data_IF_739210281221
#
_entry.id   IF_739210281221
#
_cell.length_a   1.000
_cell.length_b   1.000
_cell.length_c   1.000
_cell.angle_alpha   90.00
_cell.angle_beta   90.00
_cell.angle_gamma   90.00
#
_symmetry.space_group_name_H-M   'P 1'
#
loop_
_entity.id
_entity.type
_entity.pdbx_description
1 polymer ?
#
# COMPACT_ATOMS: atom_id res chain seq x y z
N UNK A 1 -52.47 -14.84 -48.77
CA UNK A 1 -52.53 -14.95 -46.55
C UNK A 1 -51.35 -15.09 -46.29
N UNK A 2 -50.82 -16.40 -46.88
CA UNK A 2 -49.50 -16.76 -46.03
C UNK A 2 -48.18 -15.85 -46.80
N UNK A 3 -48.14 -15.05 -47.64
CA UNK A 3 -46.97 -14.22 -47.93
C UNK A 3 -46.60 -13.04 -46.51
N UNK A 4 -48.32 -12.34 -46.23
CA UNK A 4 -48.10 -11.66 -45.58
C UNK A 4 -47.71 -12.07 -44.04
N UNK A 5 -47.99 -13.19 -43.80
CA UNK A 5 -47.69 -13.82 -42.25
C UNK A 5 -46.31 -14.09 -42.22
N UNK A 6 -45.41 -14.42 -42.89
CA UNK A 6 -44.04 -14.29 -43.85
C UNK A 6 -43.47 -13.17 -43.30
N UNK A 7 -44.02 -11.82 -43.88
CA UNK A 7 -43.05 -10.96 -44.02
C UNK A 7 -43.23 -10.38 -42.52
N UNK A 8 -44.51 -10.45 -42.19
CA UNK A 8 -44.66 -10.02 -40.29
C UNK A 8 -43.61 -10.92 -39.26
N UNK A 9 -43.35 -12.41 -39.78
CA UNK A 9 -42.60 -13.26 -38.96
C UNK A 9 -41.18 -12.60 -39.27
N UNK A 10 -40.84 -12.22 -40.44
CA UNK A 10 -39.58 -11.43 -40.72
C UNK A 10 -39.12 -10.20 -40.15
N UNK A 11 -40.17 -9.80 -39.91
CA UNK A 11 -40.28 -8.16 -39.15
C UNK A 11 -39.75 -7.69 -37.74
N UNK A 12 -40.61 -9.91 -37.18
CA UNK A 12 -40.46 -9.37 -35.72
C UNK A 12 -39.13 -9.94 -35.57
N UNK A 13 -38.36 -10.66 -36.03
CA UNK A 13 -37.06 -11.42 -36.26
C UNK A 13 -35.91 -10.55 -36.43
N UNK A 14 -36.20 -9.25 -37.29
CA UNK A 14 -35.51 -8.16 -37.38
C UNK A 14 -35.20 -7.22 -36.45
N UNK A 15 -36.30 -6.91 -35.73
CA UNK A 15 -36.84 -6.64 -34.58
C UNK A 15 -35.96 -7.08 -33.93
N UNK A 16 -36.03 -7.62 -33.08
CA UNK A 16 -35.79 -8.60 -31.87
C UNK A 16 -34.15 -8.82 -32.41
N UNK A 17 -33.44 -9.60 -33.18
CA UNK A 17 -31.75 -9.22 -33.39
C UNK A 17 -31.70 -7.80 -33.36
N UNK A 18 -32.04 -6.77 -33.60
CA UNK A 18 -31.74 -5.08 -33.21
C UNK A 18 -31.84 -5.22 -31.94
N UNK A 19 -33.05 -5.51 -31.23
CA UNK A 19 -32.98 -5.16 -29.52
C UNK A 19 -31.97 -5.91 -29.03
N UNK A 20 -31.73 -7.50 -29.60
CA UNK A 20 -30.68 -8.18 -29.10
C UNK A 20 -29.43 -7.66 -28.71
N UNK A 21 -28.92 -7.00 -30.34
CA UNK A 21 -27.46 -6.15 -30.51
C UNK A 21 -27.50 -4.61 -29.66
N UNK A 22 -28.51 -4.30 -30.01
CA UNK A 22 -28.40 -2.96 -28.84
C UNK A 22 -28.35 -3.07 -26.89
N UNK A 23 -29.18 -4.23 -27.06
CA UNK A 23 -28.50 -4.55 -25.08
C UNK A 23 -27.29 -5.02 -25.44
N UNK A 24 -26.38 -5.69 -26.25
CA UNK A 24 -25.42 -5.79 -26.13
C UNK A 24 -24.30 -4.82 -26.25
N UNK A 25 -24.17 -3.70 -27.32
CA UNK A 25 -23.58 -2.82 -27.08
C UNK A 25 -24.07 -1.89 -25.79
N UNK A 26 -25.45 -1.62 -24.98
CA UNK A 26 -25.11 -1.27 -23.59
C UNK A 26 -24.94 -1.67 -23.08
N UNK A 27 -24.64 -3.02 -22.79
CA UNK A 27 -24.10 -3.70 -21.93
C UNK A 27 -22.42 -4.06 -21.68
N UNK A 28 -22.10 -3.89 -22.85
CA UNK A 28 -20.64 -3.61 -23.36
C UNK A 28 -20.26 -2.08 -23.03
N UNK A 29 -21.14 -1.17 -23.44
CA UNK A 29 -20.58 0.02 -23.10
C UNK A 29 -20.85 0.63 -21.61
N UNK A 30 -21.60 -0.01 -20.72
CA UNK A 30 -21.82 -0.25 -19.05
C UNK A 30 -21.26 -0.91 -18.51
N UNK A 31 -20.45 -1.94 -19.00
CA UNK A 31 -19.60 -2.81 -18.23
C UNK A 31 -18.23 -1.65 -18.58
N UNK A 32 -18.33 -0.81 -18.01
CA UNK A 32 -17.51 -0.35 -16.71
C UNK A 32 -15.58 -0.07 -17.15
N UNK A 33 -15.50 0.53 -18.46
CA UNK A 33 -14.38 1.52 -18.79
C UNK A 33 -13.74 2.05 -17.52
N UNK A 34 -14.78 2.83 -16.94
CA UNK A 34 -14.61 3.60 -15.65
C UNK A 34 -14.51 2.87 -14.71
N UNK A 35 -15.00 1.66 -13.98
CA UNK A 35 -14.65 0.84 -13.21
C UNK A 35 -13.25 0.39 -13.08
N UNK A 36 -13.13 -0.83 -14.34
CA UNK A 36 -11.93 -0.71 -14.54
C UNK A 36 -10.51 -0.11 -14.51
N UNK A 37 -10.75 0.92 -15.01
CA UNK A 37 -9.67 2.12 -14.71
C UNK A 37 -9.32 2.09 -13.36
N UNK A 38 -10.48 2.13 -12.36
CA UNK A 38 -10.28 3.08 -10.81
C UNK A 38 -10.25 1.39 -9.97
N UNK A 39 -10.60 -0.03 -10.48
CA UNK A 39 -9.80 -1.07 -9.98
C UNK A 39 -8.27 -1.05 -10.26
N UNK A 40 -7.87 -0.95 -11.54
CA UNK A 40 -6.69 -0.87 -11.52
C UNK A 40 -5.47 0.40 -11.43
N UNK A 41 -6.17 1.52 -10.82
CA UNK A 41 -5.59 2.50 -10.11
C UNK A 41 -5.45 2.03 -8.70
N UNK A 42 -6.54 1.61 -8.06
CA UNK A 42 -6.17 0.78 -6.74
C UNK A 42 -5.11 0.14 -6.37
N UNK A 43 -5.22 -1.09 -7.16
CA UNK A 43 -4.43 -2.04 -7.08
C UNK A 43 -3.03 -1.43 -7.36
N UNK A 44 -2.57 -0.78 -8.35
CA UNK A 44 -1.62 0.02 -8.22
C UNK A 44 -0.69 0.77 -6.90
N UNK A 45 -2.05 1.60 -6.70
CA UNK A 45 -1.70 2.21 -5.36
C UNK A 45 -1.07 1.44 -3.82
N UNK A 46 -2.37 -0.10 -3.92
CA UNK A 46 -1.51 -0.80 -3.08
C UNK A 46 -0.50 -1.47 -3.06
N UNK A 47 -0.24 -1.83 -4.24
CA UNK A 47 1.22 -1.94 -4.83
C UNK A 47 2.40 -1.27 -3.92
N UNK A 48 2.22 0.08 -5.08
CA UNK A 48 3.02 0.87 -4.33
C UNK A 48 3.25 1.22 -2.86
N UNK A 49 2.03 1.34 -1.83
CA UNK A 49 1.91 1.31 -0.49
C UNK A 49 2.65 -0.03 -0.14
N UNK A 50 2.62 -0.69 -0.61
CA UNK A 50 3.34 -2.47 0.16
C UNK A 50 4.89 -2.29 -0.59
N UNK A 51 5.49 -1.82 -1.56
CA UNK A 51 6.25 -1.53 -2.00
C UNK A 51 7.38 -0.72 -1.17
N UNK A 52 6.34 0.48 -0.70
CA UNK A 52 7.01 1.46 0.53
C UNK A 52 7.16 0.59 1.64
N UNK A 53 6.68 0.32 2.25
CA UNK A 53 6.36 -0.60 3.34
C UNK A 53 7.17 -1.66 3.60
N UNK A 54 7.41 -2.49 2.35
CA UNK A 54 9.01 -3.36 2.26
C UNK A 54 9.71 -2.53 2.02
N UNK A 55 10.42 -1.39 1.61
CA UNK A 55 11.48 -1.04 1.74
C UNK A 55 11.99 -0.03 3.05
N UNK A 56 10.67 0.02 3.81
CA UNK A 56 10.98 0.72 5.33
C UNK A 56 11.52 -0.26 5.71
N UNK A 57 10.30 -1.58 5.75
CA UNK A 57 10.75 -2.97 6.68
C UNK A 57 12.61 -3.25 6.59
N UNK A 58 12.85 -3.16 4.75
CA UNK A 58 14.34 -3.45 5.02
C UNK A 58 15.56 -2.42 5.42
N UNK A 59 14.70 -1.25 5.23
CA UNK A 59 16.11 -0.31 6.31
C UNK A 59 15.97 -0.03 8.09
N UNK A 60 14.87 -0.97 8.16
CA UNK A 60 14.81 -1.07 9.62
C UNK A 60 15.75 -2.67 10.04
N UNK A 61 15.18 -3.38 9.10
CA UNK A 61 16.04 -5.02 9.18
C UNK A 61 17.75 -4.94 9.07
N UNK A 62 18.38 -3.45 8.66
CA UNK A 62 19.59 -3.23 8.13
C UNK A 62 20.25 -2.45 9.55
N UNK A 63 19.30 -1.18 9.99
CA UNK A 63 20.05 -0.48 11.01
C UNK A 63 19.68 -1.39 12.37
N UNK A 64 18.79 -2.06 12.56
CA UNK A 64 18.08 -2.56 13.92
C UNK A 64 18.82 -4.08 14.33
N UNK A 65 19.10 -4.76 13.13
CA UNK A 65 19.46 -6.20 13.22
C UNK A 65 20.45 -6.11 13.86
N UNK A 66 20.49 -7.37 14.66
CA UNK A 66 21.01 -7.90 16.44
C UNK A 66 21.18 -7.00 16.94
N UNK A 67 19.95 -5.94 17.23
CA UNK A 67 19.97 -5.43 18.58
C UNK A 67 18.31 -5.49 19.36
N UNK A 68 18.62 -5.20 20.65
CA UNK A 68 16.83 -4.85 20.83
C UNK A 68 15.65 -5.20 20.27
N UNK A 69 16.08 -3.69 19.63
CA UNK A 69 15.19 -2.35 19.06
C UNK A 69 14.59 -3.65 17.89
N UNK A 70 15.20 -4.58 17.38
CA UNK A 70 14.73 -5.33 16.38
C UNK A 70 13.23 -6.23 16.57
N UNK A 71 13.21 -6.46 17.75
CA UNK A 71 12.21 -7.75 18.59
C UNK A 71 10.79 -6.94 18.41
N UNK A 72 11.04 -5.50 18.29
CA UNK A 72 9.60 -4.52 17.95
C UNK A 72 9.73 -3.90 16.59
N UNK A 73 10.53 -3.27 16.52
CA UNK A 73 10.61 -2.27 15.44
C UNK A 73 10.98 -2.94 13.92
N UNK A 74 11.39 -4.84 13.60
CA UNK A 74 11.16 -5.23 13.03
C UNK A 74 10.08 -6.24 12.65
N UNK A 75 9.92 -7.04 13.78
CA UNK A 75 8.74 -8.00 13.73
C UNK A 75 7.42 -7.91 13.63
N UNK A 76 7.19 -6.47 14.26
CA UNK A 76 5.45 -6.31 13.73
C UNK A 76 6.00 -4.63 13.23
N UNK A 77 5.08 -5.03 12.14
CA UNK A 77 4.67 -3.96 10.99
C UNK A 77 4.09 -2.27 11.29
N UNK A 78 3.69 -2.58 12.30
CA UNK A 78 2.79 -1.16 12.88
C UNK A 78 4.10 -0.10 13.75
N UNK A 79 4.78 -1.04 14.25
CA UNK A 79 6.01 -0.37 14.59
C UNK A 79 7.62 -0.29 13.94
N UNK A 80 7.26 -0.09 12.39
CA UNK A 80 8.38 -0.03 11.79
C UNK A 80 8.71 1.69 12.07
N UNK A 81 10.11 1.91 12.24
CA UNK A 81 10.42 3.44 12.03
C UNK A 81 10.78 3.75 10.79
N UNK A 82 10.19 5.42 10.45
CA UNK A 82 9.74 6.16 11.80
C UNK A 82 8.45 6.03 11.50
N UNK A 83 7.56 6.04 12.79
CA UNK A 83 6.72 5.84 13.19
C UNK A 83 6.00 7.18 12.21
N UNK A 84 4.68 7.01 11.34
CA UNK A 84 4.08 8.04 11.01
C UNK A 84 4.79 8.72 10.52
N UNK A 85 6.00 8.31 9.76
CA UNK A 85 6.82 9.51 8.87
C UNK A 85 7.31 10.47 9.78
N UNK A 86 7.10 10.60 10.85
CA UNK A 86 7.76 11.62 11.89
C UNK A 86 9.14 11.88 11.81
N UNK A 87 10.35 12.51 11.19
CA UNK A 87 11.25 12.91 11.40
C UNK A 87 11.60 12.87 12.75
N UNK A 88 12.20 12.65 13.57
CA UNK A 88 13.15 12.86 14.98
C UNK A 88 14.22 13.37 14.55
N UNK A 89 14.50 14.87 15.24
CA UNK A 89 15.70 14.84 15.72
C UNK A 89 16.82 13.81 16.06
N UNK A 90 18.51 13.80 15.77
CA UNK A 90 19.61 13.04 16.58
C UNK A 90 19.00 13.23 18.18
N UNK A 91 18.49 14.13 18.78
CA UNK A 91 19.16 14.51 19.71
C UNK A 91 17.34 13.71 20.47
N UNK A 92 16.17 13.85 20.14
CA UNK A 92 15.01 13.14 19.89
C UNK A 92 14.85 12.18 20.11
N UNK A 93 15.45 11.27 18.86
CA UNK A 93 15.54 9.92 18.99
C UNK A 93 16.60 9.59 20.19
N UNK A 94 17.96 9.86 20.22
CA UNK A 94 18.36 9.56 21.66
C UNK A 94 17.28 9.43 22.88
N UNK A 95 16.92 10.58 23.09
CA UNK A 95 15.86 10.70 24.59
C UNK A 95 15.15 9.89 24.53
N UNK A 96 14.02 9.50 23.63
CA UNK A 96 13.16 8.46 23.45
C UNK A 96 13.78 6.96 23.89
N UNK A 97 15.24 6.48 23.49
CA UNK A 97 15.78 5.17 23.35
C UNK A 97 16.35 5.56 25.26
N UNK A 98 16.62 6.79 25.31
CA UNK A 98 17.40 6.72 26.91
C UNK A 98 15.95 6.40 28.38
N UNK A 99 15.05 7.34 27.68
CA UNK A 99 13.97 7.66 28.84
C UNK A 99 12.81 6.25 28.49
N UNK A 100 12.72 5.45 27.32
CA UNK A 100 11.46 4.64 26.97
C UNK A 100 10.31 5.39 27.43
N UNK A 101 9.44 4.41 27.23
CA UNK A 101 7.89 4.86 27.74
C UNK A 101 7.05 3.43 27.92
N UNK A 102 5.65 3.89 27.96
CA UNK A 102 4.91 2.91 28.52
C UNK A 102 4.90 1.74 27.91
N UNK A 103 5.57 1.69 26.86
CA UNK A 103 5.94 0.45 25.95
C UNK A 103 7.27 0.26 25.04
N UNK A 104 7.83 0.76 25.87
CA UNK A 104 9.38 0.59 25.20
C UNK A 104 10.22 0.80 26.12
N UNK A 105 10.66 0.08 26.83
CA UNK A 105 12.11 0.03 27.53
C UNK A 105 13.17 0.79 27.33
N UNK A 106 13.71 1.74 28.67
CA UNK A 106 14.85 2.77 28.60
C UNK A 106 15.84 1.49 28.06
N UNK A 107 16.80 2.49 27.55
CA UNK A 107 18.55 1.58 27.43
C UNK A 107 19.50 2.82 28.00
N UNK A 108 19.99 2.15 28.48
CA UNK A 108 21.51 2.94 28.91
C UNK A 108 22.52 3.41 27.90
N UNK A 109 23.68 3.39 28.72
CA UNK A 109 24.66 3.80 27.36
C UNK A 109 25.56 2.16 26.96
N UNK A 110 25.84 1.25 28.81
CA UNK A 110 26.41 0.34 28.73
C UNK A 110 25.45 -0.30 27.96
N UNK A 111 23.89 -0.43 27.52
CA UNK A 111 23.30 -1.25 26.84
C UNK A 111 23.46 -0.77 25.35
N UNK A 112 23.32 0.05 25.42
CA UNK A 112 23.06 0.82 23.83
C UNK A 112 24.91 1.97 23.90
N UNK A 113 25.56 2.08 23.41
CA UNK A 113 26.17 3.24 22.95
C UNK A 113 25.48 4.58 22.44
N UNK A 114 26.11 5.71 22.77
CA UNK A 114 25.51 7.17 21.43
C UNK A 114 26.03 7.18 20.53
N UNK A 115 27.13 6.54 19.92
CA UNK A 115 27.75 5.56 18.65
C UNK A 115 27.17 4.42 17.93
N UNK A 116 26.23 3.91 18.37
CA UNK A 116 26.16 3.19 18.03
C UNK A 116 24.06 3.70 17.71
N UNK A 117 23.52 4.61 18.50
CA UNK A 117 22.57 5.30 18.13
C UNK A 117 22.60 5.60 17.11
N UNK A 118 23.18 6.93 17.29
CA UNK A 118 23.71 7.81 15.97
C UNK A 118 23.54 6.91 14.63
N UNK A 119 24.66 5.78 14.51
CA UNK A 119 24.31 4.83 13.54
C UNK A 119 22.76 4.37 13.01
N UNK A 120 22.40 3.94 14.08
CA UNK A 120 21.21 3.37 13.33
C UNK A 120 20.30 4.51 13.39
N UNK A 121 20.66 5.83 13.78
CA UNK A 121 19.63 7.28 13.32
C UNK A 121 20.13 7.13 11.56
N UNK A 122 20.83 7.49 11.69
CA UNK A 122 21.98 7.69 10.45
C UNK A 122 20.76 6.70 9.06
N UNK A 123 21.04 5.48 9.63
CA UNK A 123 20.61 4.29 9.13
C UNK A 123 19.15 4.31 8.68
N UNK A 124 18.13 4.79 9.81
CA UNK A 124 16.67 5.03 9.75
C UNK A 124 16.06 6.26 8.76
N UNK A 125 17.27 7.29 9.50
CA UNK A 125 16.35 8.86 8.81
C UNK A 125 17.09 9.54 7.42
N UNK A 126 18.44 9.07 7.63
CA UNK A 126 19.47 9.93 6.53
C UNK A 126 19.21 8.89 5.11
N UNK A 127 18.92 8.17 4.74
CA UNK A 127 18.14 7.52 3.54
C UNK A 127 17.04 8.22 2.83
N UNK A 128 16.13 8.88 3.36
CA UNK A 128 14.92 9.80 2.39
C UNK A 128 15.54 10.81 2.01
N UNK A 129 16.99 11.32 1.36
CA UNK A 129 17.11 12.86 0.94
C UNK A 129 17.17 12.17 -0.84
N UNK A 130 17.04 11.36 -1.63
CA UNK A 130 16.85 11.24 -2.99
C UNK A 130 14.75 11.04 -3.60
#
# INVERSE_FOLDING_TARGET
MMEKILFAIALLFVFFVYQTNKRLDDIALSIDSGNAILITLRDKEKKLQAEEKVEKLKANIRALGGTECEKCHVTNENLVLPIKDRILTLEDFIEVVRNGNAYMSAFNEEQISEARLKKIYEALYTIKKR
#
